data_IF_983673249308
#
_entry.id   IF_983673249308
#
_cell.length_a   1.000
_cell.length_b   1.000
_cell.length_c   1.000
_cell.angle_alpha   90.00
_cell.angle_beta   90.00
_cell.angle_gamma   90.00
#
_symmetry.space_group_name_H-M   'P 1'
#
loop_
_entity.id
_entity.type
_entity.pdbx_description
1 polymer ?
#
# COMPACT_ATOMS: atom_id res chain seq x y z
N UNK A 1 4.86 -25.35 -16.62
CA UNK A 1 4.92 -24.10 -15.70
C UNK A 1 4.57 -24.02 -14.92
N UNK A 2 3.36 -25.02 -14.45
CA UNK A 2 2.81 -25.08 -12.95
C UNK A 2 3.47 -25.59 -12.38
N UNK A 3 4.19 -26.46 -12.48
CA UNK A 3 5.40 -27.62 -11.69
C UNK A 3 6.51 -26.85 -11.07
N UNK A 4 6.84 -26.21 -11.97
CA UNK A 4 8.19 -25.42 -11.96
C UNK A 4 7.88 -23.96 -10.94
N UNK A 5 6.49 -23.49 -10.75
CA UNK A 5 6.14 -23.07 -10.01
C UNK A 5 5.44 -23.05 -8.86
N UNK A 6 5.29 -24.68 -8.69
CA UNK A 6 5.32 -25.36 -7.94
C UNK A 6 6.28 -25.67 -6.22
N UNK A 7 7.52 -26.01 -7.37
CA UNK A 7 9.01 -26.23 -6.98
C UNK A 7 9.99 -25.15 -6.73
N UNK A 8 9.45 -23.85 -7.04
CA UNK A 8 10.12 -22.29 -6.78
C UNK A 8 9.30 -21.99 -5.48
N UNK A 9 7.89 -22.22 -5.64
CA UNK A 9 6.96 -21.22 -4.80
C UNK A 9 5.88 -22.47 -4.35
N UNK A 10 6.42 -23.28 -3.20
CA UNK A 10 5.42 -24.38 -2.68
C UNK A 10 4.40 -23.37 -1.60
N UNK A 11 4.00 -22.30 -1.66
CA UNK A 11 3.11 -21.90 -0.73
C UNK A 11 2.15 -20.89 -1.59
N UNK A 12 2.34 -21.30 -2.76
CA UNK A 12 1.04 -19.93 -4.20
C UNK A 12 0.38 -20.78 -3.99
N UNK A 13 -1.12 -20.50 -3.76
CA UNK A 13 -2.02 -20.86 -4.34
C UNK A 13 -2.45 -20.14 -5.60
N UNK A 14 -3.32 -21.10 -6.36
CA UNK A 14 -3.95 -20.86 -7.82
C UNK A 14 -4.56 -19.26 -7.68
N UNK A 15 -5.15 -19.07 -6.66
CA UNK A 15 -5.19 -17.48 -6.59
C UNK A 15 -4.71 -16.64 -6.79
N UNK A 16 -3.88 -16.63 -6.16
CA UNK A 16 -2.58 -15.92 -5.75
C UNK A 16 -1.93 -15.63 -7.78
N UNK A 17 -1.54 -17.08 -8.02
CA UNK A 17 -0.94 -17.29 -9.03
C UNK A 17 -1.76 -15.99 -10.87
N UNK A 18 -3.00 -16.25 -10.01
CA UNK A 18 -4.20 -15.95 -11.30
C UNK A 18 -3.93 -14.42 -11.15
N UNK A 19 -3.93 -13.73 -10.11
CA UNK A 19 -3.27 -12.23 -9.51
C UNK A 19 -2.21 -12.40 -9.85
N UNK A 20 -1.36 -12.73 -9.96
CA UNK A 20 0.22 -12.09 -10.21
C UNK A 20 0.03 -12.18 -11.20
N UNK A 21 -0.43 -13.28 -12.06
CA UNK A 21 -0.21 -13.76 -13.60
C UNK A 21 -1.45 -12.56 -14.63
N UNK A 22 -2.01 -11.69 -13.77
CA UNK A 22 -3.03 -10.46 -14.14
C UNK A 22 -1.88 -9.19 -13.85
N UNK A 23 -1.62 -9.36 -12.89
CA UNK A 23 -0.59 -7.83 -12.53
C UNK A 23 0.30 -7.86 -14.15
N UNK A 24 0.94 -8.97 -13.97
CA UNK A 24 2.31 -9.29 -14.98
C UNK A 24 1.67 -9.07 -16.68
N UNK A 25 0.57 -9.51 -16.40
CA UNK A 25 -0.39 -9.23 -17.97
C UNK A 25 -0.83 -7.70 -18.08
N UNK A 26 -1.39 -6.95 -17.37
CA UNK A 26 -1.55 -5.49 -17.07
C UNK A 26 -0.35 -4.76 -17.69
N UNK A 27 1.03 -5.01 -16.90
CA UNK A 27 2.48 -4.49 -17.26
C UNK A 27 2.53 -4.70 -18.34
N UNK A 28 2.69 -5.77 -19.08
CA UNK A 28 2.91 -6.31 -20.45
C UNK A 28 2.32 -5.66 -21.57
N UNK A 29 1.33 -6.16 -21.13
CA UNK A 29 0.19 -4.93 -22.26
C UNK A 29 0.21 -3.66 -22.49
N UNK A 30 0.55 -2.70 -21.24
CA UNK A 30 0.99 -1.59 -21.03
C UNK A 30 2.54 -0.85 -21.86
N UNK A 31 3.64 -1.92 -21.83
CA UNK A 31 4.44 -2.03 -22.01
C UNK A 31 4.58 -2.28 -24.12
N UNK A 32 3.46 -3.03 -24.01
CA UNK A 32 3.34 -3.32 -25.39
C UNK A 32 2.79 -1.97 -26.19
N UNK A 33 1.63 -1.67 -25.36
CA UNK A 33 1.16 -0.26 -26.43
C UNK A 33 2.03 1.03 -26.63
N UNK A 34 2.81 0.95 -25.11
CA UNK A 34 3.84 2.48 -25.42
C UNK A 34 4.65 2.03 -26.61
N UNK A 35 5.26 0.86 -26.89
CA UNK A 35 5.94 -0.01 -27.56
C UNK A 35 5.35 0.53 -29.16
N UNK A 36 4.30 -0.02 -29.61
CA UNK A 36 3.70 -0.10 -30.69
C UNK A 36 3.55 2.07 -30.93
N UNK A 37 3.01 2.69 -30.23
CA UNK A 37 3.06 4.03 -30.00
C UNK A 37 4.17 5.00 -30.31
N UNK A 38 5.05 4.63 -29.41
CA UNK A 38 6.23 4.53 -30.21
C UNK A 38 6.75 4.58 -31.47
N UNK A 39 6.12 2.98 -31.99
CA UNK A 39 6.78 2.57 -33.49
C UNK A 39 5.94 3.27 -34.25
N UNK A 40 4.48 3.74 -34.20
CA UNK A 40 3.94 3.67 -34.95
C UNK A 40 3.96 5.68 -35.65
N UNK A 41 4.04 6.41 -34.01
CA UNK A 41 4.10 8.02 -33.70
C UNK A 41 5.25 8.36 -33.11
N UNK A 42 6.34 8.39 -34.11
CA UNK A 42 7.52 8.50 -33.00
C UNK A 42 8.14 9.99 -32.35
N UNK A 43 6.89 10.78 -32.82
CA UNK A 43 7.17 12.23 -32.70
C UNK A 43 5.98 12.58 -31.06
N UNK A 44 5.44 11.74 -30.68
CA UNK A 44 4.43 11.37 -29.42
C UNK A 44 5.12 11.72 -28.62
N UNK A 45 5.59 12.18 -27.33
CA UNK A 45 5.96 12.66 -26.01
C UNK A 45 5.45 11.47 -25.09
N UNK A 46 5.99 10.49 -25.50
CA UNK A 46 5.70 9.26 -24.20
C UNK A 46 6.54 8.95 -23.15
N UNK A 47 7.73 9.66 -22.61
CA UNK A 47 8.60 9.78 -21.90
C UNK A 47 8.30 9.66 -20.25
N UNK A 48 7.59 10.31 -20.08
CA UNK A 48 6.14 10.39 -18.76
C UNK A 48 5.65 8.76 -18.41
N UNK A 49 5.00 8.12 -19.40
CA UNK A 49 4.11 7.46 -19.32
C UNK A 49 5.71 5.88 -19.35
N UNK A 50 6.30 6.26 -19.91
CA UNK A 50 7.68 5.23 -20.17
C UNK A 50 7.98 5.06 -18.71
N UNK A 51 8.83 6.24 -17.92
CA UNK A 51 9.23 6.16 -16.99
C UNK A 51 7.90 5.55 -15.90
N UNK A 52 6.79 5.86 -15.93
CA UNK A 52 6.07 5.36 -14.89
C UNK A 52 5.86 3.70 -14.97
N UNK A 53 5.54 3.14 -16.67
CA UNK A 53 5.69 1.90 -16.65
C UNK A 53 6.99 1.15 -15.64
N UNK A 54 8.27 2.15 -16.29
CA UNK A 54 9.24 1.28 -15.91
C UNK A 54 9.18 1.29 -14.05
N UNK A 55 8.84 1.97 -13.62
CA UNK A 55 8.55 2.50 -11.97
C UNK A 55 7.78 1.38 -11.39
N UNK A 56 6.40 0.71 -12.06
CA UNK A 56 6.06 0.09 -11.79
C UNK A 56 6.28 -1.50 -11.84
N UNK A 57 6.88 -1.80 -12.59
CA UNK A 57 7.49 -2.98 -12.96
C UNK A 57 8.50 -3.23 -12.13
N UNK A 58 9.42 -1.96 -11.42
CA UNK A 58 10.07 -1.92 -10.43
C UNK A 58 9.52 -2.61 -9.11
N UNK A 59 8.28 -1.64 -8.46
CA UNK A 59 7.50 -1.59 -7.78
C UNK A 59 6.79 -2.79 -7.78
N UNK A 60 6.44 -3.33 -8.58
CA UNK A 60 5.56 -5.12 -8.93
C UNK A 60 6.96 -5.80 -8.33
N UNK A 61 7.80 -6.44 -9.32
CA UNK A 61 8.91 -6.69 -8.94
C UNK A 61 8.94 -6.86 -7.78
N UNK A 62 10.14 -6.02 -6.82
CA UNK A 62 9.81 -5.64 -5.45
C UNK A 62 8.76 -6.31 -4.72
N UNK A 63 7.69 -5.99 -4.90
CA UNK A 63 6.78 -5.85 -4.15
C UNK A 63 6.27 -7.75 -3.55
N UNK A 64 6.25 -8.59 -5.08
CA UNK A 64 5.91 -9.78 -5.57
C UNK A 64 7.19 -10.71 -4.68
N UNK A 65 8.24 -10.46 -5.02
CA UNK A 65 9.58 -10.60 -4.36
C UNK A 65 9.41 -10.92 -2.65
N UNK A 66 9.17 -9.53 -2.39
CA UNK A 66 9.45 -9.14 -0.70
C UNK A 66 7.88 -10.47 -0.16
N UNK A 67 7.20 -10.31 -0.80
CA UNK A 67 5.74 -10.63 -0.50
C UNK A 67 5.81 -12.24 -0.42
N UNK A 68 6.46 -13.10 -1.36
CA UNK A 68 6.16 -14.40 -1.66
C UNK A 68 7.12 -15.12 -1.01
N UNK A 69 8.39 -14.35 -0.62
CA UNK A 69 10.30 -15.42 -0.87
C UNK A 69 9.39 -16.02 1.07
N UNK A 70 9.21 -14.85 1.63
CA UNK A 70 9.25 -15.43 3.10
C UNK A 70 8.50 -14.64 4.01
N UNK A 71 7.26 -15.22 5.02
CA UNK A 71 6.65 -14.17 5.57
C UNK A 71 7.26 -13.44 6.42
N UNK A 72 8.71 -13.63 7.14
CA UNK A 72 9.50 -12.92 7.64
C UNK A 72 10.40 -11.26 6.92
N UNK A 73 10.27 -11.67 5.61
CA UNK A 73 10.51 -11.30 4.85
C UNK A 73 9.84 -9.59 4.49
N UNK A 74 8.55 -10.42 4.40
CA UNK A 74 7.30 -9.71 3.80
C UNK A 74 7.28 -8.33 5.28
N UNK A 75 7.30 -9.23 6.32
CA UNK A 75 7.21 -7.80 7.43
C UNK A 75 8.64 -7.07 7.81
N UNK A 76 9.69 -7.56 7.35
CA UNK A 76 11.25 -6.76 7.21
C UNK A 76 10.85 -5.56 5.94
N UNK A 77 10.23 -6.08 4.66
CA UNK A 77 10.27 -5.36 3.95
C UNK A 77 9.25 -3.82 4.23
N UNK A 78 7.88 -4.46 4.72
CA UNK A 78 6.98 -3.32 4.81
C UNK A 78 8.08 -2.41 6.05
N UNK A 79 8.36 -2.82 7.36
CA UNK A 79 8.81 -2.16 8.44
C UNK A 79 9.89 -1.34 7.52
N UNK A 80 10.70 -1.67 6.53
CA UNK A 80 11.58 -0.82 5.64
C UNK A 80 10.73 0.38 5.26
N UNK A 81 9.67 -0.39 4.74
CA UNK A 81 8.96 0.62 3.65
C UNK A 81 8.32 1.84 4.43
N UNK A 82 7.66 1.37 6.19
CA UNK A 82 7.70 2.27 6.66
C UNK A 82 8.70 3.29 7.50
N UNK A 83 9.89 3.29 7.87
CA UNK A 83 11.37 3.42 7.92
C UNK A 83 11.32 4.68 6.53
N UNK A 84 11.65 4.40 5.77
CA UNK A 84 11.53 5.19 4.51
C UNK A 84 10.20 6.32 4.51
N UNK A 85 9.17 5.65 4.55
CA UNK A 85 7.85 6.92 4.26
C UNK A 85 8.36 7.78 5.71
N UNK A 86 8.64 7.41 6.84
CA UNK A 86 8.94 7.87 8.32
C UNK A 86 10.11 9.05 7.86
N UNK A 87 11.02 9.07 7.44
CA UNK A 87 12.24 9.75 7.24
C UNK A 87 12.04 10.10 5.94
N UNK A 88 11.15 9.94 4.89
CA UNK A 88 10.94 11.56 4.36
C UNK A 88 10.46 12.29 4.39
N UNK A 89 9.04 11.71 5.15
CA UNK A 89 7.95 12.80 5.96
C UNK A 89 8.73 13.79 7.08
N UNK A 90 9.92 13.17 7.72
CA UNK A 90 10.32 13.70 8.74
C UNK A 90 11.33 15.09 7.72
N UNK A 91 11.83 14.61 6.70
CA UNK A 91 12.91 15.77 6.17
C UNK A 91 12.00 16.70 5.69
N UNK A 92 10.95 16.49 5.07
CA UNK A 92 9.65 17.28 4.23
C UNK A 92 9.35 18.43 5.42
N UNK A 93 9.15 18.02 6.28
CA UNK A 93 8.44 18.75 7.44
C UNK A 93 9.12 19.69 8.31
N UNK A 94 10.32 19.56 8.32
CA UNK A 94 11.47 20.91 8.68
C UNK A 94 11.11 20.69 10.24
N UNK A 95 11.83 19.63 11.02
CA UNK A 95 11.85 19.77 12.61
C UNK A 95 13.19 20.34 13.15
N UNK A 96 12.75 20.67 14.73
CA UNK A 96 13.72 21.58 15.06
C UNK A 96 15.02 20.32 15.42
N UNK A 97 16.40 20.75 15.98
CA UNK A 97 17.07 20.22 16.32
C UNK A 97 16.82 19.36 18.15
N UNK A 98 15.90 20.67 18.66
CA UNK A 98 15.26 19.95 20.10
C UNK A 98 14.99 18.98 19.67
N UNK A 99 14.02 18.59 18.50
CA UNK A 99 12.85 17.25 18.58
C UNK A 99 13.48 16.19 17.83
N UNK A 100 15.11 15.88 17.53
CA UNK A 100 15.72 14.91 17.66
C UNK A 100 15.81 13.44 17.91
N UNK A 101 15.66 14.22 19.78
CA UNK A 101 15.47 13.12 21.11
C UNK A 101 14.15 12.28 20.65
N UNK A 102 13.29 12.93 20.13
CA UNK A 102 11.74 12.17 20.36
C UNK A 102 11.86 11.65 19.13
N UNK A 103 12.62 11.71 17.68
CA UNK A 103 12.67 10.85 16.38
C UNK A 103 13.24 9.52 16.67
N UNK A 104 14.36 9.59 17.35
CA UNK A 104 14.67 8.61 18.24
C UNK A 104 13.46 7.76 18.59
N UNK A 105 12.96 7.53 19.64
CA UNK A 105 11.86 7.49 19.55
C UNK A 105 10.24 6.60 18.86
N UNK A 106 10.44 7.83 17.83
CA UNK A 106 9.48 7.37 16.21
C UNK A 106 10.46 6.23 15.42
N UNK A 107 11.48 6.36 15.58
CA UNK A 107 12.36 5.26 14.82
C UNK A 107 11.97 4.19 15.72
N UNK A 108 12.33 3.98 17.12
CA UNK A 108 12.40 2.82 17.60
C UNK A 108 10.49 2.25 17.86
N UNK A 109 10.12 3.15 18.02
CA UNK A 109 8.30 2.54 17.64
C UNK A 109 7.94 2.02 16.22
N UNK A 110 8.97 1.80 15.14
CA UNK A 110 8.75 0.65 13.86
C UNK A 110 8.94 -0.94 14.33
N UNK A 111 10.30 -1.31 14.91
CA UNK A 111 10.16 -2.57 15.16
C UNK A 111 9.17 -2.73 16.16
N UNK A 112 8.84 -2.07 16.96
CA UNK A 112 7.82 -2.71 17.96
C UNK A 112 6.62 -2.71 17.06
N UNK A 113 5.83 -1.82 16.65
CA UNK A 113 4.50 -1.50 15.78
C UNK A 113 4.72 -3.24 14.93
N UNK A 114 6.37 -3.53 14.24
CA UNK A 114 5.71 -4.71 13.37
C UNK A 114 5.75 -5.70 14.10
N UNK A 115 6.80 -6.20 15.31
CA UNK A 115 6.64 -7.11 16.34
C UNK A 115 5.21 -7.20 16.95
N UNK A 116 4.51 -6.44 17.21
CA UNK A 116 3.21 -6.59 17.63
C UNK A 116 2.27 -7.35 16.57
N UNK A 117 2.53 -6.52 15.89
CA UNK A 117 1.75 -7.01 14.08
C UNK A 117 2.04 -8.63 13.62
N UNK A 118 3.40 -9.54 13.78
CA UNK A 118 3.84 -10.22 14.00
C UNK A 118 3.46 -11.67 14.98
N UNK A 119 2.84 -10.73 16.12
CA UNK A 119 2.66 -11.69 17.23
C UNK A 119 0.64 -11.72 17.05
N UNK A 120 0.46 -10.97 16.35
CA UNK A 120 -0.97 -11.42 15.98
C UNK A 120 -1.36 -10.15 17.43
N UNK A 121 -1.01 -9.58 18.11
CA UNK A 121 -1.60 -9.05 19.19
C UNK A 121 -2.26 -7.66 18.76
N UNK A 122 -3.60 -8.04 18.65
CA UNK A 122 -4.11 -7.07 17.88
C UNK A 122 -4.70 -5.35 18.79
N UNK A 123 -4.82 -5.99 20.30
CA UNK A 123 -5.12 -5.15 20.98
C UNK A 123 -4.47 -3.94 21.55
N UNK A 124 -2.86 -4.67 21.68
CA UNK A 124 -1.75 -4.16 21.65
C UNK A 124 -1.04 -3.40 20.52
N UNK A 125 -1.31 -3.79 19.05
CA UNK A 125 -1.41 -3.35 17.66
C UNK A 125 -1.62 -1.84 17.41
N UNK A 126 -2.90 -1.88 18.00
CA UNK A 126 -3.88 -0.73 17.95
C UNK A 126 -3.86 0.18 18.67
N UNK A 127 -3.31 0.18 19.94
CA UNK A 127 -2.95 1.15 20.87
C UNK A 127 -2.08 1.84 20.66
N UNK A 128 -0.74 1.22 20.35
CA UNK A 128 0.63 1.49 20.39
C UNK A 128 1.24 2.32 19.92
N UNK A 129 0.83 2.92 18.31
CA UNK A 129 0.92 4.23 18.31
C UNK A 129 -0.40 5.54 18.62
N UNK A 130 -1.54 5.04 18.40
CA UNK A 130 -2.66 6.44 18.39
C UNK A 130 -2.45 6.78 20.02
N UNK A 131 -2.12 6.20 21.06
CA UNK A 131 -1.79 5.95 22.35
C UNK A 131 -0.40 6.18 23.17
N UNK A 132 0.01 5.21 22.89
CA UNK A 132 1.64 5.07 23.83
C UNK A 132 2.29 6.02 23.64
N UNK A 133 2.43 6.07 21.76
CA UNK A 133 3.59 6.77 21.17
C UNK A 133 3.25 8.41 21.61
N UNK A 134 1.61 8.60 21.22
CA UNK A 134 1.11 10.10 21.77
C UNK A 134 1.23 10.33 23.06
N UNK A 135 1.17 9.76 24.40
CA UNK A 135 1.89 9.79 25.52
C UNK A 135 3.58 10.15 25.85
N UNK A 136 4.23 9.06 25.03
CA UNK A 136 5.38 8.81 25.22
C UNK A 136 6.48 9.79 24.27
N UNK A 137 6.01 10.83 23.28
CA UNK A 137 6.47 11.73 22.64
C UNK A 137 6.62 12.89 23.28
N UNK A 138 5.13 13.56 23.76
CA UNK A 138 5.29 14.46 24.57
C UNK A 138 6.36 14.74 25.59
N UNK A 139 5.60 13.34 26.36
CA UNK A 139 7.13 13.49 27.78
C UNK A 139 8.06 13.75 27.72
N UNK A 140 8.91 13.07 26.36
CA UNK A 140 10.28 12.98 26.32
C UNK A 140 10.55 14.31 25.41
N UNK A 141 9.58 15.20 24.97
CA UNK A 141 10.00 16.71 24.48
C UNK A 141 9.85 17.62 25.33
N UNK A 142 9.20 17.40 26.49
CA UNK A 142 8.97 18.22 28.28
C UNK A 142 9.89 17.86 28.68
N UNK A 143 10.16 16.73 28.64
CA UNK A 143 11.79 16.19 29.75
C UNK A 143 13.03 16.59 29.25
N UNK A 144 13.07 17.27 27.86
CA UNK A 144 14.21 18.30 27.60
C UNK A 144 14.66 19.51 27.65
N UNK A 145 13.30 20.13 28.47
CA UNK A 145 13.77 21.33 28.88
C UNK A 145 13.40 22.47 27.77
N UNK A 146 12.81 22.39 26.58
CA UNK A 146 12.53 23.21 25.34
C UNK A 146 11.10 23.33 25.00
N UNK A 147 10.46 23.88 26.05
CA UNK A 147 8.91 23.79 25.65
C UNK A 147 8.58 24.88 24.42
N UNK A 148 9.22 25.71 23.48
CA UNK A 148 8.91 26.57 22.25
C UNK A 148 8.55 26.37 21.46
N UNK A 149 7.50 25.94 20.66
CA UNK A 149 6.90 25.51 20.03
C UNK A 149 6.37 23.77 19.89
N UNK A 150 6.36 23.18 21.21
CA UNK A 150 6.83 22.01 20.89
C UNK A 150 5.06 21.30 20.73
N UNK A 151 4.09 21.73 20.61
CA UNK A 151 2.56 21.28 20.36
C UNK A 151 2.64 21.17 19.13
N UNK A 152 3.65 22.05 17.93
CA UNK A 152 4.00 21.94 16.79
C UNK A 152 4.68 20.95 16.49
N UNK A 153 5.15 20.55 17.12
CA UNK A 153 6.82 19.24 16.90
C UNK A 153 5.55 18.41 17.51
N UNK A 154 5.26 17.91 18.79
CA UNK A 154 4.22 17.11 19.20
C UNK A 154 2.99 16.13 17.89
N UNK A 155 2.12 17.47 17.55
CA UNK A 155 1.14 17.35 16.27
C UNK A 155 2.12 16.37 14.93
N UNK A 156 2.98 17.26 14.42
CA UNK A 156 3.62 16.43 13.76
C UNK A 156 4.76 14.90 13.88
N UNK A 157 5.25 14.52 14.61
CA UNK A 157 5.62 13.73 14.83
C UNK A 157 4.76 12.43 15.05
N UNK A 158 3.40 12.96 15.67
CA UNK A 158 2.28 11.91 15.87
C UNK A 158 1.48 11.50 14.61
N UNK A 159 1.92 12.72 13.75
CA UNK A 159 1.05 13.06 12.26
C UNK A 159 1.96 11.89 11.32
N UNK A 160 3.08 12.40 11.38
CA UNK A 160 3.87 11.09 10.60
C UNK A 160 3.97 9.91 10.96
N UNK A 161 3.58 9.42 12.20
CA UNK A 161 3.57 8.00 13.10
C UNK A 161 2.62 7.72 12.13
N UNK A 162 1.76 8.25 12.92
CA UNK A 162 -0.24 7.53 12.24
C UNK A 162 0.05 7.32 10.95
N UNK A 163 0.61 8.39 9.74
CA UNK A 163 0.47 7.75 8.36
C UNK A 163 1.68 6.81 7.82
N UNK A 164 2.99 7.06 8.45
CA UNK A 164 4.14 6.02 7.83
C UNK A 164 4.29 4.47 8.87
N UNK A 165 3.96 5.05 9.81
CA UNK A 165 3.92 3.72 10.79
C UNK A 165 3.32 3.15 10.98
N UNK A 166 2.31 3.35 11.74
CA UNK A 166 0.52 2.87 11.83
C UNK A 166 -0.19 2.36 10.56
N UNK A 167 -0.10 3.30 9.67
CA UNK A 167 -1.24 2.95 8.55
C UNK A 167 -0.37 1.95 7.21
N UNK A 168 1.04 1.54 7.58
CA UNK A 168 1.59 0.53 6.68
C UNK A 168 1.47 -0.55 7.25
N UNK A 169 1.75 -0.48 8.89
CA UNK A 169 1.87 -1.37 9.68
C UNK A 169 0.58 -2.49 9.37
N UNK A 170 -0.83 -1.90 9.23
CA UNK A 170 -1.75 -2.89 8.98
C UNK A 170 -1.70 -4.02 7.61
N UNK A 171 -1.07 -3.11 6.42
CA UNK A 171 -0.69 -4.06 5.47
C UNK A 171 0.11 -5.34 5.89
N UNK A 172 1.35 -5.07 7.16
CA UNK A 172 1.82 -6.11 7.72
C UNK A 172 0.82 -7.13 8.45
N UNK A 173 -0.30 -6.28 9.24
CA UNK A 173 -1.00 -7.38 10.08
C UNK A 173 -1.53 -7.87 9.20
N UNK A 174 -2.21 -7.73 7.96
CA UNK A 174 -2.59 -8.49 7.29
C UNK A 174 -2.66 -10.04 7.04
N UNK A 175 -1.18 -9.72 6.96
CA UNK A 175 -0.15 -10.76 6.87
C UNK A 175 -0.39 -12.30 7.65
N UNK A 176 -0.90 -11.58 9.00
CA UNK A 176 -1.33 -12.52 10.75
C UNK A 176 -2.02 -13.13 10.40
N UNK A 177 -3.27 -12.27 9.49
CA UNK A 177 -4.60 -13.43 9.79
C UNK A 177 -4.83 -14.76 9.24
N UNK A 178 -5.88 -15.27 10.26
CA UNK A 178 -5.66 -16.69 9.52
C UNK A 178 -6.70 -16.72 8.12
N UNK A 179 -6.52 -18.20 7.41
CA UNK A 179 -6.77 -18.55 6.15
C UNK A 179 -8.46 -18.51 6.70
N UNK A 180 -9.23 -17.39 5.62
CA UNK A 180 -10.63 -17.44 5.43
C UNK A 180 -11.13 -19.04 4.85
N UNK A 181 -12.06 -19.13 5.16
CA UNK A 181 -12.96 -20.45 5.09
C UNK A 181 -13.49 -19.95 3.46
N UNK A 182 -13.09 -20.90 2.19
CA UNK A 182 -13.36 -20.76 1.01
C UNK A 182 -12.07 -19.38 0.16
N UNK A 183 -11.46 -18.94 0.87
CA UNK A 183 -10.15 -18.15 0.22
C UNK A 183 -8.42 -18.80 0.91
N UNK A 184 -8.09 -19.12 -0.03
CA UNK A 184 -6.84 -20.03 0.36
C UNK A 184 -5.43 -19.03 0.52
N UNK A 185 -5.86 -18.25 -0.58
CA UNK A 185 -4.65 -16.68 -0.54
C UNK A 185 -4.44 -16.44 0.71
N UNK A 186 -5.21 -16.73 1.33
CA UNK A 186 -4.96 -16.10 3.32
C UNK A 186 -4.67 -14.51 3.52
N UNK A 187 -3.86 -14.31 4.02
CA UNK A 187 -3.61 -12.49 4.71
C UNK A 187 -2.76 -12.64 3.21
N UNK A 188 -1.76 -13.04 2.80
CA UNK A 188 -1.17 -12.43 1.18
C UNK A 188 -1.76 -12.14 0.26
N UNK A 189 -3.03 -12.87 0.30
CA UNK A 189 -4.04 -12.58 -1.29
C UNK A 189 -4.52 -11.33 -0.94
N UNK A 190 -5.00 -11.25 0.50
CA UNK A 190 -5.85 -9.85 1.11
C UNK A 190 -4.81 -8.96 0.89
N UNK A 191 -3.28 -8.76 1.24
CA UNK A 191 -2.28 -7.99 1.01
C UNK A 191 -2.24 -7.28 -0.44
N UNK A 192 -2.27 -8.37 -1.40
CA UNK A 192 -2.03 -8.41 -2.76
C UNK A 192 -3.13 -7.68 -3.09
N UNK A 193 -4.48 -8.04 -3.15
CA UNK A 193 -6.09 -7.39 -3.24
C UNK A 193 -5.91 -5.71 -3.09
N UNK A 194 -5.81 -5.54 -1.80
CA UNK A 194 -5.86 -4.38 -1.68
C UNK A 194 -4.62 -3.62 -2.14
N UNK A 195 -3.25 -4.03 -2.28
CA UNK A 195 -2.49 -3.08 -3.05
C UNK A 195 -3.14 -3.19 -4.37
N UNK A 196 -3.50 -4.00 -5.11
CA UNK A 196 -3.91 -4.14 -6.14
C UNK A 196 -5.35 -3.58 -6.70
N UNK A 197 -6.02 -3.41 -5.83
CA UNK A 197 -7.00 -1.93 -5.64
C UNK A 197 -7.00 -0.86 -5.82
N UNK A 198 -5.71 0.13 -4.98
CA UNK A 198 -5.36 0.64 -4.61
C UNK A 198 -4.18 1.35 -5.76
N UNK A 199 -3.72 0.67 -6.47
CA UNK A 199 -3.18 0.79 -8.25
C UNK A 199 -3.87 1.31 -8.95
N UNK A 200 -4.72 -0.38 -9.13
CA UNK A 200 -6.35 0.44 -10.33
C UNK A 200 -6.99 1.71 -9.72
N UNK A 201 -7.38 2.10 -8.63
CA UNK A 201 -7.60 3.16 -8.44
C UNK A 201 -6.96 4.59 -8.78
N UNK A 202 -5.90 4.31 -9.11
CA UNK A 202 -5.04 5.53 -8.92
C UNK A 202 -5.12 5.63 -10.64
N UNK A 203 -4.73 4.59 -11.24
CA UNK A 203 -4.54 4.07 -12.73
C UNK A 203 -6.31 4.90 -13.26
N UNK A 204 -7.11 4.46 -12.83
CA UNK A 204 -8.84 4.73 -13.35
C UNK A 204 -8.61 6.18 -13.00
N UNK A 205 -8.14 6.86 -11.83
CA UNK A 205 -8.39 8.13 -11.66
C UNK A 205 -7.78 9.09 -12.84
N UNK A 206 -6.79 8.34 -13.06
CA UNK A 206 -5.84 9.23 -14.53
C UNK A 206 -6.61 9.13 -15.66
N UNK A 207 -6.89 7.78 -15.61
CA UNK A 207 -7.42 7.64 -17.01
C UNK A 207 -8.58 8.57 -17.26
N UNK A 208 -9.93 8.18 -15.99
CA UNK A 208 -10.55 9.50 -16.55
C UNK A 208 -10.53 11.18 -16.13
N UNK A 209 -9.42 11.58 -15.20
CA UNK A 209 -9.21 12.16 -15.35
C UNK A 209 -8.20 13.05 -16.87
N UNK A 210 -8.09 12.17 -17.58
CA UNK A 210 -7.22 12.73 -19.27
C UNK A 210 -8.18 12.65 -19.51
N UNK A 211 -9.35 11.48 -19.73
CA UNK A 211 -10.96 11.82 -20.69
C UNK A 211 -11.86 12.75 -20.49
N UNK A 212 -11.96 12.87 -19.03
CA UNK A 212 -13.25 13.85 -18.82
C UNK A 212 -12.96 14.68 -17.74
N UNK A 213 -11.63 15.18 -17.17
CA UNK A 213 -11.59 15.85 -16.57
C UNK A 213 -11.33 17.58 -16.83
N UNK A 214 -12.53 18.57 -16.16
CA UNK A 214 -12.77 19.64 -16.61
C UNK A 214 -12.86 20.78 -15.10
N UNK A 215 -12.93 19.97 -14.07
CA UNK A 215 -12.63 20.53 -12.58
C UNK A 215 -11.67 20.63 -11.81
N UNK A 216 -10.81 21.11 -11.46
CA UNK A 216 -9.76 20.81 -10.73
C UNK A 216 -9.90 20.78 -9.12
N UNK A 217 -9.45 20.05 -8.45
CA UNK A 217 -10.03 19.83 -6.97
C UNK A 217 -9.56 20.62 -6.07
N UNK A 218 -7.81 20.66 -6.40
CA UNK A 218 -6.91 21.91 -5.46
C UNK A 218 -5.82 22.08 -6.66
N UNK A 219 -6.15 23.18 -7.32
CA UNK A 219 -5.51 23.32 -8.71
C UNK A 219 -4.04 24.37 -7.90
N UNK A 220 -3.61 24.67 -6.68
CA UNK A 220 -2.68 25.25 -6.13
C UNK A 220 -2.01 24.24 -5.41
N UNK A 221 -2.61 22.86 -5.27
CA UNK A 221 -1.56 21.79 -4.21
C UNK A 221 -1.07 20.68 -5.31
N UNK A 222 -2.52 20.04 -6.45
CA UNK A 222 -2.37 19.45 -7.23
C UNK A 222 -3.25 19.90 -8.90
N UNK A 223 -2.46 20.66 -9.58
CA UNK A 223 -2.76 20.88 -10.54
C UNK A 223 -3.61 20.28 -11.69
N UNK A 224 -2.83 18.55 -11.64
CA UNK A 224 -3.40 17.58 -12.50
C UNK A 224 -4.80 16.82 -12.20
N UNK A 225 -5.36 16.97 -10.69
CA UNK A 225 -6.06 16.19 -10.07
C UNK A 225 -7.72 17.06 -10.25
N UNK A 226 -8.93 16.40 -10.98
CA UNK A 226 -9.89 16.61 -11.59
C UNK A 226 -10.96 15.91 -10.54
N UNK A 227 -12.39 16.41 -10.32
CA UNK A 227 -13.33 15.82 -9.68
C UNK A 227 -13.83 14.49 -10.54
N UNK A 228 -13.93 14.48 -11.53
CA UNK A 228 -14.60 13.50 -12.40
C UNK A 228 -13.08 12.36 -12.68
N UNK A 229 -11.83 12.71 -12.91
CA UNK A 229 -10.87 12.10 -12.28
C UNK A 229 -10.89 10.77 -11.17
N UNK A 230 -11.40 11.73 -9.88
CA UNK A 230 -11.84 11.45 -8.65
C UNK A 230 -12.66 10.17 -8.77
N UNK A 231 -14.00 10.83 -8.89
CA UNK A 231 -15.45 10.18 -9.16
C UNK A 231 -15.43 8.84 -9.77
N UNK A 232 -14.92 8.86 -11.35
CA UNK A 232 -14.50 7.93 -11.99
C UNK A 232 -13.74 6.76 -11.64
N UNK A 233 -12.40 7.10 -11.03
CA UNK A 233 -11.32 6.27 -9.94
C UNK A 233 -12.65 5.57 -9.03
N UNK A 234 -13.43 6.20 -8.21
CA UNK A 234 -13.89 5.56 -6.99
C UNK A 234 -14.83 4.37 -7.82
N UNK A 235 -15.69 4.73 -8.83
CA UNK A 235 -16.79 4.32 -9.42
C UNK A 235 -16.33 3.25 -10.02
N UNK A 236 -15.50 2.82 -10.69
CA UNK A 236 -14.36 1.79 -11.43
C UNK A 236 -14.08 0.58 -10.21
N UNK A 237 -13.53 1.45 -9.43
CA UNK A 237 -13.11 0.43 -8.25
C UNK A 237 -14.00 -0.25 -7.47
N UNK A 238 -14.88 0.48 -7.38
CA UNK A 238 -16.27 -0.02 -6.57
C UNK A 238 -16.96 -1.06 -7.38
N UNK A 239 -17.13 -1.00 -8.84
CA UNK A 239 -17.73 -1.76 -8.99
C UNK A 239 -16.78 -2.79 -9.33
N UNK A 240 -15.40 -3.11 -9.67
CA UNK A 240 -14.22 -4.04 -10.12
C UNK A 240 -14.76 -4.88 -7.95
N UNK A 241 -14.75 -4.36 -7.43
CA UNK A 241 -14.91 -4.78 -6.02
C UNK A 241 -16.35 -5.31 -6.14
N UNK A 242 -17.42 -5.34 -6.49
CA UNK A 242 -18.40 -5.57 -6.32
C UNK A 242 -18.80 -6.83 -7.78
N UNK A 243 -18.03 -6.77 -8.29
CA UNK A 243 -18.13 -8.11 -9.54
C UNK A 243 -16.63 -9.24 -9.01
N UNK A 244 -16.00 -8.96 -7.82
CA UNK A 244 -14.96 -9.93 -7.69
C UNK A 244 -15.54 -11.06 -7.09
N UNK A 245 -15.46 -12.73 -7.00
CA UNK A 245 -16.40 -13.58 -6.60
C UNK A 245 -16.33 -13.56 -5.11
N UNK A 246 -17.48 -12.89 -4.34
CA UNK A 246 -18.00 -12.99 -2.91
C UNK A 246 -17.69 -14.61 -2.20
N UNK A 247 -16.76 -14.52 -1.16
CA UNK A 247 -17.01 -16.06 -0.05
C UNK A 247 -18.61 -16.23 -0.14
N UNK A 248 -19.77 -15.65 -0.12
CA UNK A 248 -21.01 -15.77 -0.07
C UNK A 248 -21.54 -16.34 -1.30
N UNK A 249 -20.52 -15.83 -2.67
CA UNK A 249 -21.33 -16.06 -3.79
C UNK A 249 -21.13 -17.92 -4.31
N UNK A 250 -20.11 -18.57 -3.47
CA UNK A 250 -18.96 -19.36 -3.50
C UNK A 250 -19.65 -20.63 -2.84
N UNK A 251 -20.34 -19.87 -2.08
CA UNK A 251 -21.50 -20.79 -1.20
C UNK A 251 -22.45 -21.22 -1.47
N UNK A 252 -23.02 -20.19 -2.02
CA UNK A 252 -24.44 -20.25 -3.34
C UNK A 252 -24.05 -21.41 -4.61
N UNK A 253 -23.14 -21.21 -4.97
CA UNK A 253 -22.72 -22.29 -6.09
C UNK A 253 -22.81 -23.78 -6.08
N UNK A 254 -22.52 -23.92 -4.47
CA UNK A 254 -22.30 -24.85 -3.75
C UNK A 254 -23.44 -26.18 -3.45
N UNK A 255 -24.63 -25.34 -2.61
CA UNK A 255 -26.22 -25.84 -2.69
C UNK A 255 -26.28 -26.78 -3.00
N UNK A 256 -26.37 -28.13 -3.62
CA UNK A 256 -27.33 -28.96 -4.33
C UNK A 256 -28.83 -28.51 -4.60
N UNK A 257 -29.17 -28.40 -5.66
CA UNK A 257 -30.34 -27.91 -6.04
C UNK A 257 -31.17 -28.95 -5.96
N UNK A 258 -31.70 -29.03 -4.27
CA UNK A 258 -33.03 -29.62 -4.22
C UNK A 258 -34.11 -29.89 -4.80
N UNK A 259 -33.90 -30.71 -5.99
CA UNK A 259 -35.28 -30.78 -6.46
C UNK A 259 -36.60 -31.42 -5.56
#
# INVERSE_FOLDING_TARGET
MKELLDIIFPTLSDELIIVISLIIGLLVTASLILFLVKKISPKTNISELSARTRSWWIMAGMFIGAVFISYNISYFFLAFLSFIAFRELYSVLGFREADRGALFWGILAIPIQYYLAYLAWYGAFIIFIPVVMFLVLPLRLVLKGDTHGITKSMALLQWILMLSVFGISHLAYLLSLPELPGFNAGGRGLLLFLVFLTEINDVMQFIWGKLLGRHKILPKVSPNKTWEGFLGGVISTTCLLYTSPSPRDMRRSRMPSSA
#
